data_IF_979281992291
#
_entry.id   IF_979281992291
#
_cell.length_a   1.000
_cell.length_b   1.000
_cell.length_c   1.000
_cell.angle_alpha   90.00
_cell.angle_beta   90.00
_cell.angle_gamma   90.00
#
_symmetry.space_group_name_H-M   'P 1'
#
loop_
_entity.id
_entity.type
_entity.pdbx_description
1 polymer ?
#
# COMPACT_ATOMS: atom_id res chain seq x y z
N UNK A 1 18.83 -34.80 15.10
CA UNK A 1 19.70 -33.70 14.49
C UNK A 1 19.44 -32.56 15.16
N UNK A 2 20.20 -31.92 15.83
CA UNK A 2 19.74 -30.33 16.71
C UNK A 2 20.76 -29.37 16.04
N UNK A 3 19.34 -28.39 15.37
CA UNK A 3 19.74 -26.79 14.70
C UNK A 3 19.82 -25.41 15.80
N UNK A 4 20.33 -25.25 16.13
CA UNK A 4 20.91 -23.91 16.87
C UNK A 4 20.63 -22.95 16.06
N UNK A 5 19.41 -22.22 16.40
CA UNK A 5 18.77 -20.75 15.52
C UNK A 5 18.54 -19.58 17.11
N UNK A 6 19.11 -18.85 16.43
CA UNK A 6 18.85 -17.63 17.86
C UNK A 6 18.00 -16.30 16.94
N UNK A 7 16.93 -16.05 17.95
CA UNK A 7 16.56 -14.67 17.88
C UNK A 7 15.49 -14.92 15.93
N UNK A 8 15.24 -16.21 15.86
CA UNK A 8 14.18 -16.93 15.09
C UNK A 8 13.00 -17.52 15.47
N UNK A 9 12.03 -17.32 15.11
CA UNK A 9 10.59 -18.23 15.50
C UNK A 9 10.71 -19.28 13.87
N UNK A 10 11.31 -20.58 14.13
CA UNK A 10 10.77 -21.42 12.98
C UNK A 10 10.11 -22.56 13.01
N UNK A 11 8.86 -22.40 12.36
CA UNK A 11 8.10 -23.52 12.65
C UNK A 11 8.35 -24.47 11.25
N UNK A 12 9.11 -25.66 11.76
CA UNK A 12 9.26 -26.40 10.52
C UNK A 12 7.94 -28.15 11.00
N UNK A 13 7.34 -27.94 10.30
CA UNK A 13 6.18 -28.79 10.40
C UNK A 13 6.67 -30.47 8.98
N UNK A 14 6.83 -31.36 9.74
CA UNK A 14 7.85 -32.28 8.87
C UNK A 14 6.86 -33.40 9.11
N UNK A 15 5.61 -33.86 8.36
CA UNK A 15 5.36 -35.05 9.18
C UNK A 15 5.55 -35.61 10.84
N UNK A 16 6.10 -36.61 10.99
CA UNK A 16 6.19 -37.24 12.36
C UNK A 16 7.19 -36.45 13.68
N UNK A 17 8.40 -36.06 12.44
CA UNK A 17 9.43 -35.53 13.48
C UNK A 17 9.56 -34.06 13.91
N UNK A 18 9.69 -34.77 15.24
CA UNK A 18 9.97 -33.22 15.97
C UNK A 18 11.58 -32.39 16.27
N UNK A 19 11.56 -31.47 15.84
CA UNK A 19 13.08 -30.82 16.22
C UNK A 19 12.72 -29.68 17.48
N UNK A 20 13.43 -30.09 18.05
CA UNK A 20 14.45 -29.06 19.02
C UNK A 20 15.46 -28.14 18.31
N UNK A 21 15.29 -26.97 18.53
CA UNK A 21 16.34 -25.63 18.49
C UNK A 21 16.55 -24.95 19.57
N UNK A 22 17.93 -25.59 19.63
CA UNK A 22 18.59 -25.43 20.99
C UNK A 22 19.79 -23.60 20.80
N UNK A 23 19.00 -22.39 21.80
CA UNK A 23 20.11 -21.20 20.89
C UNK A 23 21.16 -21.69 21.74
N UNK A 24 22.25 -21.24 20.67
CA UNK A 24 23.74 -21.02 21.97
C UNK A 24 23.75 -19.80 22.69
N UNK A 25 24.79 -19.17 23.74
CA UNK A 25 24.63 -18.19 24.62
C UNK A 25 24.31 -16.94 23.99
N UNK A 26 23.23 -16.55 24.25
CA UNK A 26 22.70 -15.18 24.20
C UNK A 26 23.48 -14.10 24.03
N UNK A 27 23.73 -13.49 23.13
CA UNK A 27 24.44 -12.46 23.31
C UNK A 27 23.03 -11.76 24.12
N UNK A 28 24.11 -10.45 25.43
CA UNK A 28 22.64 -9.51 26.12
C UNK A 28 21.69 -8.65 25.67
N UNK A 29 20.54 -9.26 26.14
CA UNK A 29 19.36 -8.45 25.36
C UNK A 29 19.14 -7.76 24.85
N UNK A 30 19.28 -7.27 24.08
CA UNK A 30 18.97 -6.56 23.05
C UNK A 30 17.50 -6.67 23.20
N UNK A 31 16.51 -5.54 24.06
CA UNK A 31 15.61 -5.15 24.53
C UNK A 31 14.69 -5.48 23.43
N UNK A 32 13.96 -6.84 23.74
CA UNK A 32 12.87 -7.89 23.14
C UNK A 32 12.08 -6.53 22.60
N UNK A 33 11.79 -6.23 20.99
CA UNK A 33 11.34 -5.46 20.76
C UNK A 33 9.90 -5.66 20.92
N UNK A 34 9.75 -4.50 21.94
CA UNK A 34 8.53 -4.41 22.65
C UNK A 34 7.24 -5.29 22.09
N UNK A 35 6.89 -6.65 22.68
CA UNK A 35 6.33 -7.46 22.47
C UNK A 35 4.84 -6.91 21.92
N UNK A 36 5.30 -6.90 20.27
CA UNK A 36 4.18 -7.02 20.01
C UNK A 36 2.82 -7.55 20.15
N UNK A 37 2.10 -6.92 20.78
CA UNK A 37 1.19 -7.28 21.43
C UNK A 37 -0.09 -7.53 19.85
N UNK A 38 -0.39 -8.63 19.14
CA UNK A 38 -1.09 -9.03 18.87
C UNK A 38 -2.48 -8.29 18.76
N UNK A 39 -2.85 -7.36 19.30
CA UNK A 39 -3.92 -6.68 19.60
C UNK A 39 -4.01 -5.38 18.73
N UNK A 40 -3.53 -5.13 17.87
CA UNK A 40 -3.82 -4.03 17.04
C UNK A 40 -4.14 -4.21 15.72
N UNK A 41 -5.37 -4.89 15.07
CA UNK A 41 -5.71 -3.99 13.92
C UNK A 41 -5.68 -5.82 12.61
N UNK A 42 -6.21 -6.39 13.18
CA UNK A 42 -6.50 -7.72 12.81
C UNK A 42 -8.10 -7.76 12.74
N UNK A 43 -8.86 -6.97 12.20
CA UNK A 43 -9.86 -7.23 12.05
C UNK A 43 -10.23 -8.08 10.34
N UNK A 44 -10.70 -9.42 10.36
CA UNK A 44 -10.79 -10.32 9.82
C UNK A 44 -11.84 -10.33 8.77
N UNK A 45 -12.70 -9.03 8.97
CA UNK A 45 -13.69 -8.93 8.48
C UNK A 45 -13.63 -8.31 6.85
N UNK A 46 -14.66 -9.04 6.65
CA UNK A 46 -14.11 -8.88 4.77
C UNK A 46 -15.96 -8.51 4.78
N UNK A 47 -16.29 -7.04 3.78
CA UNK A 47 -17.33 -6.01 3.38
C UNK A 47 -17.17 -6.18 2.21
N UNK A 48 -18.36 -6.75 1.22
CA UNK A 48 -18.83 -6.02 0.11
C UNK A 48 -19.07 -4.42 0.02
N UNK A 49 -18.47 -3.56 -1.12
CA UNK A 49 -18.70 -2.23 -1.11
C UNK A 49 -20.49 -1.88 -0.35
N UNK A 50 -21.47 -2.44 -0.73
CA UNK A 50 -22.68 -1.82 0.07
C UNK A 50 -22.82 -2.51 1.13
N UNK A 51 -22.22 -3.64 1.69
CA UNK A 51 -21.88 -4.01 3.20
C UNK A 51 -21.56 -3.08 3.98
N UNK A 52 -20.36 -2.64 3.65
CA UNK A 52 -19.16 -1.61 4.02
C UNK A 52 -20.27 0.00 4.78
N UNK A 53 -20.74 0.51 3.40
CA UNK A 53 -21.34 1.53 3.21
C UNK A 53 -22.51 1.74 4.41
N UNK A 54 -23.27 0.16 4.35
CA UNK A 54 -24.12 0.13 5.64
C UNK A 54 -24.02 0.05 6.96
N UNK A 55 -22.61 -0.15 7.45
CA UNK A 55 -21.97 -0.82 8.42
C UNK A 55 -21.21 0.54 8.81
N UNK A 56 -20.68 1.58 8.69
CA UNK A 56 -19.62 2.63 8.29
C UNK A 56 -19.28 2.19 10.04
N UNK A 57 -20.20 2.01 10.91
CA UNK A 57 -20.02 2.52 12.64
C UNK A 57 -19.62 1.35 13.11
N UNK A 58 -19.31 0.30 12.24
CA UNK A 58 -18.91 -1.70 12.94
C UNK A 58 -17.49 -1.40 12.30
N UNK A 59 -17.03 -0.51 11.40
CA UNK A 59 -15.93 -1.09 10.65
C UNK A 59 -14.72 -0.51 11.40
N UNK A 60 -13.89 -1.20 11.05
CA UNK A 60 -12.40 -0.98 12.05
C UNK A 60 -11.28 -0.71 11.17
N UNK A 61 -10.01 -0.30 11.53
CA UNK A 61 -8.47 -0.24 10.60
C UNK A 61 -8.23 -1.94 10.76
N UNK A 62 -7.97 -1.87 9.30
CA UNK A 62 -7.70 -3.67 9.09
C UNK A 62 -9.13 -4.42 8.12
N UNK A 63 -9.79 -3.87 8.28
CA UNK A 63 -11.07 -4.57 7.55
C UNK A 63 -10.78 -4.42 6.37
N UNK A 64 -11.22 -5.29 5.30
CA UNK A 64 -11.25 -5.22 4.63
C UNK A 64 -12.40 -5.13 3.24
N UNK A 65 -12.13 -4.27 2.16
CA UNK A 65 -13.44 -4.38 1.31
C UNK A 65 -13.07 -5.15 0.29
N UNK A 66 -14.09 -6.16 -0.62
CA UNK A 66 -14.13 -6.08 -2.06
C UNK A 66 -14.55 -5.41 -2.64
N UNK A 67 -13.39 -5.17 -3.84
CA UNK A 67 -13.90 -4.13 -4.94
C UNK A 67 -14.29 -5.16 -6.35
N UNK A 68 -15.11 -4.67 -6.97
CA UNK A 68 -15.61 -5.48 -8.35
C UNK A 68 -13.90 -5.59 -9.24
N UNK A 69 -13.91 -5.59 -9.98
CA UNK A 69 -12.54 -5.59 -11.93
C UNK A 69 -13.69 -4.46 -12.15
N UNK A 70 -12.93 -3.33 -12.85
CA UNK A 70 -12.96 -2.22 -13.77
C UNK A 70 -11.85 -2.10 -14.82
N UNK A 71 -12.16 -1.41 -15.94
CA UNK A 71 -11.94 -0.76 -16.93
C UNK A 71 -11.36 0.46 -17.02
N UNK A 72 -10.06 0.78 -16.93
CA UNK A 72 -9.45 2.16 -16.85
C UNK A 72 -9.20 2.45 -18.45
N UNK A 73 -10.02 3.30 -19.28
CA UNK A 73 -9.72 3.59 -20.38
C UNK A 73 -8.06 4.28 -20.84
N UNK A 74 -7.70 4.11 -22.37
CA UNK A 74 -6.12 4.80 -22.66
C UNK A 74 -6.65 6.01 -22.46
N UNK A 75 -5.71 6.60 -21.90
CA UNK A 75 -5.71 8.19 -21.65
C UNK A 75 -4.28 8.65 -22.05
N UNK A 76 -4.23 10.24 -22.60
CA UNK A 76 -2.94 11.43 -22.50
C UNK A 76 -2.93 12.08 -21.60
N UNK A 77 -2.01 12.37 -20.80
CA UNK A 77 -2.04 13.43 -19.57
C UNK A 77 -1.25 14.13 -20.18
N UNK A 78 -1.04 15.48 -20.60
CA UNK A 78 -0.52 16.79 -21.14
C UNK A 78 0.19 17.40 -20.14
N UNK A 79 1.21 18.13 -20.64
CA UNK A 79 2.34 18.31 -20.33
C UNK A 79 3.74 19.12 -21.09
N UNK A 80 4.35 19.35 -21.07
CA UNK A 80 5.84 19.59 -21.78
C UNK A 80 5.97 18.81 -22.57
N UNK A 81 6.04 17.51 -21.78
CA UNK A 81 6.19 15.98 -22.08
C UNK A 81 4.67 15.17 -22.16
N UNK A 82 4.36 14.41 -23.36
CA UNK A 82 2.83 13.51 -22.77
C UNK A 82 3.37 12.50 -22.48
N UNK A 83 2.46 11.99 -21.02
CA UNK A 83 2.73 10.76 -20.17
C UNK A 83 1.62 10.15 -21.00
N UNK A 84 1.76 8.66 -21.70
CA UNK A 84 0.89 8.12 -22.13
C UNK A 84 0.27 6.89 -20.78
N UNK A 85 -1.28 6.62 -20.55
CA UNK A 85 -1.56 5.41 -20.27
C UNK A 85 -2.77 4.70 -20.82
N UNK A 86 -2.01 3.45 -21.11
CA UNK A 86 -2.54 2.61 -21.62
C UNK A 86 -3.81 1.57 -21.42
N UNK A 87 -5.05 1.75 -22.04
CA UNK A 87 -5.94 1.08 -21.40
C UNK A 87 -5.88 -0.30 -20.13
N UNK A 88 -5.96 0.10 -19.01
CA UNK A 88 -5.80 -1.24 -18.12
C UNK A 88 -7.02 -1.79 -17.54
N UNK A 89 -7.17 -3.35 -17.56
CA UNK A 89 -7.93 -4.10 -16.71
C UNK A 89 -7.42 -4.50 -15.04
N UNK A 90 -8.32 -3.39 -14.21
CA UNK A 90 -8.22 -4.02 -12.73
C UNK A 90 -8.52 -4.91 -12.25
N UNK A 91 -8.08 -5.92 -11.78
CA UNK A 91 -8.80 -7.18 -11.49
C UNK A 91 -9.27 -6.74 -10.26
N UNK A 92 -10.77 -7.91 -9.65
CA UNK A 92 -11.14 -7.78 -8.53
C UNK A 92 -10.26 -7.80 -7.27
N UNK A 93 -10.09 -6.78 -6.45
CA UNK A 93 -9.42 -7.02 -5.26
C UNK A 93 -10.18 -6.72 -3.86
N UNK A 94 -9.14 -6.91 -2.53
CA UNK A 94 -9.45 -6.55 -1.63
C UNK A 94 -8.57 -5.00 -1.43
N UNK A 95 -9.76 -4.16 -0.82
CA UNK A 95 -8.87 -3.05 -0.07
C UNK A 95 -9.29 -2.82 1.25
N UNK A 96 -7.61 -2.63 2.05
CA UNK A 96 -7.65 -2.45 2.80
C UNK A 96 -7.88 -0.99 4.12
N UNK A 97 -8.92 -1.07 4.89
CA UNK A 97 -8.99 0.14 5.59
C UNK A 97 -7.93 0.37 6.70
N UNK A 98 -7.22 1.58 5.71
CA UNK A 98 -6.05 1.99 6.80
C UNK A 98 -5.74 3.05 7.80
N UNK A 99 -7.03 4.02 7.48
CA UNK A 99 -7.80 4.34 8.38
C UNK A 99 -8.53 5.92 8.32
N UNK A 100 -8.20 6.65 9.17
CA UNK A 100 -9.63 8.05 8.22
C UNK A 100 -8.97 9.21 8.18
N UNK A 101 -9.98 10.08 7.35
CA UNK A 101 -9.49 11.40 7.13
C UNK A 101 -9.80 12.25 8.46
N UNK A 102 -9.39 13.71 8.62
CA UNK A 102 -9.88 14.89 9.26
C UNK A 102 -11.45 15.40 9.65
N UNK A 103 -12.04 14.36 8.07
CA UNK A 103 -14.02 14.62 8.52
C UNK A 103 -14.47 13.33 8.84
N UNK A 104 -13.43 12.67 9.27
CA UNK A 104 -13.94 11.14 10.01
C UNK A 104 -14.29 10.10 8.75
N UNK A 105 -14.11 10.48 7.31
CA UNK A 105 -14.25 9.42 6.03
C UNK A 105 -13.37 8.36 6.27
N UNK A 106 -13.33 6.90 5.50
CA UNK A 106 -12.33 6.07 5.66
C UNK A 106 -11.17 6.34 4.50
N UNK A 107 -10.05 5.78 4.70
CA UNK A 107 -9.12 6.30 3.73
C UNK A 107 -8.77 4.47 3.86
N UNK A 108 -9.15 3.67 2.56
CA UNK A 108 -8.91 2.92 1.72
C UNK A 108 -7.42 2.79 1.46
N UNK A 109 -6.90 1.33 0.70
CA UNK A 109 -5.84 1.47 0.05
C UNK A 109 -5.83 -0.38 -0.68
N UNK A 110 -5.31 -0.39 -1.83
CA UNK A 110 -5.98 -1.72 -2.41
C UNK A 110 -4.67 -2.36 -1.68
N UNK A 111 -5.14 -3.76 -1.76
CA UNK A 111 -4.09 -5.04 -1.33
C UNK A 111 -3.33 -4.88 -2.14
N UNK A 112 -3.11 -5.27 -3.12
CA UNK A 112 -1.74 -4.93 -4.37
C UNK A 112 -1.76 -4.48 -5.07
N UNK A 113 -0.64 -4.30 -5.65
CA UNK A 113 0.23 -3.53 -6.36
C UNK A 113 -0.51 -3.45 -7.83
N UNK A 114 -1.40 -2.41 -8.20
CA UNK A 114 -1.92 -2.69 -9.48
C UNK A 114 -1.06 -3.10 -10.76
N UNK A 115 -0.55 -1.76 -11.17
CA UNK A 115 0.44 -1.33 -12.79
C UNK A 115 1.75 -0.37 -12.14
N UNK A 116 2.60 -0.80 -13.37
CA UNK A 116 3.88 0.28 -13.20
C UNK A 116 3.39 1.94 -13.81
N UNK A 117 4.37 2.57 -13.19
CA UNK A 117 4.09 3.70 -14.23
C UNK A 117 5.17 4.63 -13.40
N UNK A 118 5.92 5.66 -14.10
CA UNK A 118 6.83 6.90 -13.52
C UNK A 118 5.47 7.80 -12.85
N UNK A 119 5.82 8.71 -12.36
CA UNK A 119 5.00 9.80 -11.42
C UNK A 119 4.57 10.83 -12.39
N UNK A 120 5.83 11.44 -13.48
CA UNK A 120 5.75 12.29 -13.80
C UNK A 120 7.19 13.02 -14.97
N UNK A 121 6.55 13.07 -15.95
CA UNK A 121 7.91 13.59 -17.09
C UNK A 121 8.12 14.81 -17.16
N UNK A 122 7.37 15.87 -16.00
CA UNK A 122 7.56 17.38 -15.64
C UNK A 122 7.75 18.07 -14.73
N UNK A 123 8.84 17.10 -14.59
CA UNK A 123 9.11 17.52 -13.07
C UNK A 123 8.20 18.53 -12.14
N UNK A 124 6.76 18.20 -11.56
CA UNK A 124 6.04 18.59 -10.73
C UNK A 124 6.43 18.69 -9.12
N UNK A 125 6.28 19.79 -8.52
CA UNK A 125 6.64 19.49 -7.12
C UNK A 125 5.79 19.03 -6.04
N UNK A 126 4.58 18.90 -6.41
CA UNK A 126 3.22 18.75 -5.97
C UNK A 126 2.60 17.48 -6.83
N UNK A 127 2.25 16.32 -6.02
CA UNK A 127 1.75 14.93 -6.62
C UNK A 127 0.46 15.31 -7.19
N UNK A 128 -0.54 15.84 -6.84
CA UNK A 128 -1.51 16.55 -7.30
C UNK A 128 -1.25 17.07 -8.70
N UNK A 129 -0.08 17.83 -9.02
CA UNK A 129 0.13 18.47 -10.47
C UNK A 129 0.93 17.32 -11.19
N UNK A 130 1.32 16.03 -10.27
CA UNK A 130 1.69 15.54 -11.92
C UNK A 130 1.19 14.55 -12.75
N UNK A 131 1.33 13.65 -13.66
CA UNK A 131 0.77 13.25 -14.43
C UNK A 131 -0.03 12.40 -14.10
N UNK A 132 0.59 11.19 -13.03
CA UNK A 132 0.05 10.06 -12.21
C UNK A 132 -1.07 10.64 -11.46
N UNK A 133 -0.83 11.97 -10.93
CA UNK A 133 -1.42 12.15 -9.61
C UNK A 133 -3.31 12.35 -10.42
N UNK A 134 -2.69 13.50 -11.60
CA UNK A 134 -3.95 13.74 -11.91
C UNK A 134 -4.23 12.47 -12.81
N UNK A 135 -3.96 11.68 -13.41
CA UNK A 135 -4.46 10.10 -13.57
C UNK A 135 -5.59 9.77 -12.91
N UNK A 136 -4.88 9.52 -11.65
CA UNK A 136 -5.78 8.81 -10.31
C UNK A 136 -6.55 9.85 -9.90
N UNK A 137 -6.79 10.81 -9.82
CA UNK A 137 -7.94 11.83 -9.78
C UNK A 137 -9.33 11.57 -10.78
N UNK A 138 -8.58 11.84 -11.83
CA UNK A 138 -9.47 11.51 -13.15
C UNK A 138 -9.82 10.27 -13.33
N UNK A 139 -9.10 9.57 -14.45
CA UNK A 139 -10.00 8.70 -15.33
C UNK A 139 -9.74 7.54 -14.42
N UNK A 140 -8.94 6.96 -13.61
CA UNK A 140 -8.84 6.06 -12.52
C UNK A 140 -9.90 6.23 -11.73
N UNK A 141 -10.19 7.29 -11.15
CA UNK A 141 -11.21 7.75 -10.02
C UNK A 141 -12.63 7.72 -10.81
N UNK A 142 -12.62 7.98 -12.20
CA UNK A 142 -13.95 7.48 -12.57
C UNK A 142 -14.35 6.40 -12.99
N UNK A 143 -13.45 5.57 -13.33
CA UNK A 143 -13.36 4.00 -13.95
C UNK A 143 -14.04 3.26 -12.62
N UNK A 144 -13.28 3.78 -11.08
CA UNK A 144 -13.71 3.02 -9.78
C UNK A 144 -15.28 3.30 -9.71
N UNK A 145 -15.88 4.26 -9.82
CA UNK A 145 -16.85 5.02 -9.74
C UNK A 145 -18.00 4.15 -10.50
N UNK A 146 -17.81 4.11 -12.11
CA UNK A 146 -18.32 3.83 -12.97
C UNK A 146 -18.59 1.67 -12.66
N UNK A 147 -17.47 1.65 -11.68
CA UNK A 147 -17.92 -0.20 -11.54
C UNK A 147 -18.70 0.17 -9.79
N UNK A 148 -19.17 0.93 -9.21
CA UNK A 148 -20.19 0.70 -8.12
C UNK A 148 -18.76 1.10 -7.27
N UNK A 149 -17.63 1.23 -6.75
CA UNK A 149 -17.11 1.81 -5.82
C UNK A 149 -16.89 3.50 -6.04
N UNK A 150 -17.67 3.52 -4.73
CA UNK A 150 -18.20 5.31 -4.53
C UNK A 150 -17.28 5.99 -3.43
N UNK A 151 -16.09 6.14 -4.89
CA UNK A 151 -15.07 6.75 -4.10
C UNK A 151 -15.13 8.67 -4.41
N UNK A 152 -14.71 9.55 -3.38
CA UNK A 152 -14.68 10.67 -3.41
C UNK A 152 -13.29 11.05 -3.88
N UNK A 153 -12.33 10.56 -3.60
CA UNK A 153 -10.79 10.55 -4.19
C UNK A 153 -9.98 9.82 -4.19
N UNK A 154 -9.01 9.91 -5.22
CA UNK A 154 -7.70 8.75 -5.43
C UNK A 154 -6.71 9.01 -5.75
N UNK A 155 -5.63 8.58 -5.31
CA UNK A 155 -4.20 8.73 -4.81
C UNK A 155 -3.29 7.82 -4.67
N UNK A 156 -1.85 8.52 -4.14
CA UNK A 156 -1.21 7.53 -3.61
C UNK A 156 -1.03 7.89 -1.94
N UNK A 157 -0.51 7.15 -0.54
CA UNK A 157 -0.26 7.09 0.44
C UNK A 157 0.72 8.18 0.28
N UNK A 158 0.88 9.25 1.06
CA UNK A 158 2.41 10.15 1.62
C UNK A 158 3.26 9.30 2.14
N UNK A 159 4.83 9.98 2.29
CA UNK A 159 5.62 9.08 3.22
C UNK A 159 5.25 9.36 4.72
N UNK A 160 4.36 10.88 5.27
CA UNK A 160 4.33 11.13 6.18
C UNK A 160 2.86 10.50 6.73
N UNK A 161 1.84 10.08 6.01
CA UNK A 161 1.01 8.63 6.24
C UNK A 161 1.29 7.29 6.71
N UNK A 162 2.76 7.36 6.22
CA UNK A 162 3.57 5.77 6.00
C UNK A 162 3.99 5.59 7.22
N UNK A 163 4.84 6.90 7.48
CA UNK A 163 6.10 6.61 7.81
C UNK A 163 6.76 7.69 8.99
N UNK A 164 5.59 8.68 9.09
CA UNK A 164 5.68 10.34 9.64
C UNK A 164 5.45 9.94 11.28
N UNK A 165 5.55 10.41 11.94
CA UNK A 165 4.95 10.51 13.50
C UNK A 165 4.39 10.47 13.73
N UNK A 166 3.18 11.02 12.76
CA UNK A 166 1.83 10.79 13.10
C UNK A 166 1.25 9.87 11.79
N UNK A 167 2.04 8.75 11.91
CA UNK A 167 1.63 7.79 10.54
C UNK A 167 0.25 7.12 10.70
N UNK A 168 -0.65 6.51 9.82
CA UNK A 168 -1.51 5.94 9.69
C UNK A 168 -1.71 4.78 10.70
N UNK A 169 -2.35 4.74 11.93
CA UNK A 169 -2.43 3.21 12.35
C UNK A 169 -1.84 1.65 12.29
N UNK A 170 -2.48 1.39 11.00
CA UNK A 170 -2.39 0.74 10.02
C UNK A 170 -1.10 0.29 9.81
N UNK A 171 -0.06 1.63 9.38
CA UNK A 171 1.08 1.30 8.66
C UNK A 171 2.04 1.35 10.28
N UNK A 172 1.98 1.63 11.51
CA UNK A 172 2.74 1.07 12.47
C UNK A 172 3.33 -0.04 12.50
N UNK A 173 2.55 -1.33 12.00
CA UNK A 173 3.02 -2.53 11.44
C UNK A 173 3.92 -2.30 10.79
N UNK A 174 5.92 -2.55 10.27
CA UNK A 174 6.42 -2.97 9.16
C UNK A 174 5.85 -3.53 8.07
N UNK A 175 5.06 -4.55 8.56
CA UNK A 175 4.48 -6.01 7.76
C UNK A 175 3.38 -5.23 6.74
N UNK A 176 3.13 -4.41 7.54
CA UNK A 176 1.81 -3.96 6.47
C UNK A 176 1.74 -2.72 5.41
N UNK A 177 3.16 -2.00 5.13
CA UNK A 177 3.86 -1.25 4.10
C UNK A 177 4.10 -2.26 3.04
N UNK A 178 3.84 -3.57 3.24
CA UNK A 178 4.44 -4.33 2.35
C UNK A 178 3.47 -4.87 1.37
N UNK A 179 3.61 -4.71 -0.18
CA UNK A 179 2.20 -5.18 -1.54
C UNK A 179 3.15 -5.97 -2.21
N UNK A 180 2.38 -6.90 -2.75
CA UNK A 180 2.47 -8.08 -3.59
C UNK A 180 1.69 -7.23 -5.12
N UNK A 181 2.23 -8.04 -6.26
CA UNK A 181 1.40 -8.18 -7.38
C UNK A 181 0.90 -9.20 -7.44
N UNK A 182 -0.32 -8.92 -8.36
CA UNK A 182 -1.47 -10.04 -8.56
C UNK A 182 -1.08 -11.64 -8.87
N UNK A 183 -0.84 -12.57 -7.59
CA UNK A 183 -0.58 -14.18 -8.25
C UNK A 183 1.12 -14.03 -7.97
N UNK A 184 1.95 -12.94 -7.45
CA UNK A 184 3.25 -12.80 -7.21
C UNK A 184 3.91 -13.31 -5.70
N UNK A 185 4.76 -14.01 -5.73
CA UNK A 185 4.87 -14.63 -4.37
C UNK A 185 6.24 -13.63 -3.67
N UNK A 186 6.73 -12.71 -5.02
CA UNK A 186 7.61 -11.19 -4.38
C UNK A 186 6.85 -9.85 -4.09
N UNK A 187 7.48 -8.99 -3.09
CA UNK A 187 6.68 -7.95 -2.92
C UNK A 187 7.33 -6.93 -3.71
N UNK A 188 6.61 -5.56 -4.25
CA UNK A 188 6.79 -4.92 -5.00
C UNK A 188 7.33 -3.56 -4.68
N UNK A 189 8.15 -2.36 -5.13
CA UNK A 189 8.41 -1.13 -5.10
C UNK A 189 7.39 -0.30 -5.15
N UNK A 190 6.59 0.35 -4.45
CA UNK A 190 5.71 1.23 -5.15
C UNK A 190 5.55 2.51 -4.52
N UNK A 191 5.02 3.48 -5.64
CA UNK A 191 5.15 4.75 -5.26
C UNK A 191 4.78 5.17 -4.20
N UNK A 192 4.93 6.53 -3.37
CA UNK A 192 4.56 7.36 -2.57
C UNK A 192 4.09 8.31 -3.44
N UNK A 193 3.44 9.82 -2.74
CA UNK A 193 3.19 10.72 -3.18
C UNK A 193 3.80 11.94 -2.42
N UNK A 194 4.61 11.58 -1.91
CA UNK A 194 5.75 12.36 -1.22
C UNK A 194 6.48 12.43 -2.45
N UNK A 195 6.83 13.60 -2.70
CA UNK A 195 7.59 14.19 -4.37
C UNK A 195 9.12 14.37 -2.71
N UNK A 196 10.48 14.42 -3.48
CA UNK A 196 11.72 14.69 -3.18
C UNK A 196 11.68 16.22 -2.95
N UNK A 197 12.09 16.98 -1.54
CA UNK A 197 12.10 18.42 -1.97
C UNK A 197 13.13 19.32 -2.62
N UNK A 198 14.42 18.36 -2.66
CA UNK A 198 15.78 18.77 -3.35
C UNK A 198 15.60 18.87 -4.62
N UNK A 199 14.92 17.75 -5.28
CA UNK A 199 14.93 17.44 -6.88
C UNK A 199 13.46 17.26 -6.87
N UNK A 200 12.80 17.87 -7.96
CA UNK A 200 11.60 17.82 -8.27
C UNK A 200 11.49 16.49 -9.42
N UNK A 201 12.52 16.47 -9.79
CA UNK A 201 12.94 14.88 -10.86
C UNK A 201 12.75 13.69 -9.68
N UNK A 202 12.62 13.79 -7.99
CA UNK A 202 12.68 12.12 -7.81
C UNK A 202 11.67 12.38 -7.07
N UNK A 203 11.04 10.97 -6.68
CA UNK A 203 9.82 10.36 -5.62
C UNK A 203 10.63 9.77 -4.52
N UNK A 204 9.56 9.51 -3.42
CA UNK A 204 9.56 8.72 -2.15
C UNK A 204 8.70 7.25 -2.64
N UNK A 205 9.66 6.35 -2.38
CA UNK A 205 8.71 5.23 -2.62
C UNK A 205 9.18 4.09 -1.42
N UNK A 206 7.96 2.94 -1.34
CA UNK A 206 8.12 1.73 -0.56
C UNK A 206 9.32 1.32 -1.23
N UNK A 207 10.70 0.51 -0.42
CA UNK A 207 10.91 -0.33 -0.37
C UNK A 207 10.73 -1.70 0.35
N UNK A 208 10.05 -2.31 -0.38
CA UNK A 208 10.22 -3.88 0.40
C UNK A 208 10.89 -4.64 0.69
N UNK A 209 12.09 -5.15 0.17
CA UNK A 209 12.93 -5.86 0.12
C UNK A 209 13.89 -5.58 1.49
N UNK A 210 13.72 -4.04 2.37
CA UNK A 210 14.08 -3.61 3.80
C UNK A 210 12.86 -3.52 4.50
N UNK A 211 11.70 -4.51 4.33
CA UNK A 211 10.77 -4.42 5.50
C UNK A 211 9.42 -3.49 5.28
N UNK A 212 9.53 -2.45 4.35
CA UNK A 212 8.89 -1.46 4.22
C UNK A 212 9.53 -0.05 4.63
N UNK A 213 10.53 0.43 4.38
CA UNK A 213 11.46 0.95 4.20
C UNK A 213 11.33 2.31 3.14
N UNK A 214 11.62 3.53 3.15
CA UNK A 214 11.10 4.27 2.42
C UNK A 214 12.66 4.64 1.91
N UNK A 215 12.78 4.89 0.52
CA UNK A 215 13.74 5.10 -0.15
C UNK A 215 13.09 6.23 -1.56
N UNK A 216 14.03 7.03 -2.28
CA UNK A 216 13.87 7.72 -3.86
C UNK A 216 14.46 7.17 -4.45
N UNK A 217 13.65 7.79 -5.72
CA UNK A 217 13.90 7.15 -7.28
C UNK A 217 13.79 7.88 -8.11
N UNK A 218 14.08 8.37 -9.48
CA UNK A 218 13.82 9.29 -10.43
C UNK A 218 12.32 9.00 -10.96
N UNK A 219 11.24 10.01 -10.65
CA UNK A 219 9.83 10.10 -10.89
C UNK A 219 9.53 9.94 -12.36
N UNK A 220 10.74 10.45 -13.08
CA UNK A 220 10.12 10.13 -14.63
C UNK A 220 10.74 8.90 -15.10
N UNK A 221 12.06 8.89 -14.96
CA UNK A 221 13.01 7.69 -15.51
C UNK A 221 12.63 6.22 -15.11
N UNK A 222 12.17 5.72 -13.60
CA UNK A 222 11.78 5.04 -12.69
C UNK A 222 10.33 4.44 -13.34
N UNK A 223 9.89 3.52 -13.43
CA UNK A 223 8.76 2.32 -13.52
C UNK A 223 8.80 1.51 -12.41
N UNK A 224 7.95 2.11 -11.22
CA UNK A 224 7.85 1.34 -9.82
C UNK A 224 6.41 1.06 -9.89
N UNK A 225 5.95 0.06 -8.67
CA UNK A 225 4.45 -0.34 -8.97
C UNK A 225 3.41 1.29 -8.19
N UNK A 226 1.99 1.19 -8.63
CA UNK A 226 1.09 2.14 -8.23
C UNK A 226 0.07 1.36 -7.38
N UNK A 227 0.32 1.79 -6.05
CA UNK A 227 -0.82 1.18 -5.29
C UNK A 227 -1.61 2.25 -4.77
N UNK A 228 -2.56 2.41 -4.94
CA UNK A 228 -3.39 3.46 -4.79
C UNK A 228 -4.01 3.35 -3.47
N UNK A 229 -4.41 4.29 -3.10
CA UNK A 229 -5.25 4.80 -1.95
C UNK A 229 -6.41 5.62 -2.51
N UNK A 230 -7.38 5.48 -1.74
CA UNK A 230 -8.46 5.93 -1.89
C UNK A 230 -9.49 6.97 -0.34
N UNK A 231 -10.67 7.33 -0.81
CA UNK A 231 -11.66 7.36 0.23
C UNK A 231 -12.73 7.33 -0.50
N UNK A 232 -13.90 6.30 0.41
CA UNK A 232 -14.78 6.18 0.34
C UNK A 232 -15.92 7.36 0.86
N UNK A 233 -16.58 7.41 -0.37
CA UNK A 233 -17.87 8.60 0.38
C UNK A 233 -18.42 8.47 1.31
N UNK A 234 -19.34 9.27 1.78
CA UNK A 234 -20.17 9.01 3.31
C UNK A 234 -21.71 8.66 2.43
#
# INVERSE_FOLDING_TARGET
MNINIKNCEVKIITGTDTFEINGGTQPAAAEAPAEYKEGGFISEMTYSVSAFMANRDKVRIGDRVKLPSFTVPAVKMDGDEVMKFDEKDIRADDAIVIGKDENGNFILIFDHCLFESAIDLNNKKRFEMTQLGQYLQSEFLRAMNGAGIPAESCGLISKEEMFGANALEYFKAGRNRIAFDFGEEYSRYYWLSTLYDEEASAAYFCDAAYRGTSSTNNASGASLYVRPRFILGA
#
